data_IF_053627949969
#
_entry.id   IF_053627949969
#
_cell.length_a   1.000
_cell.length_b   1.000
_cell.length_c   1.000
_cell.angle_alpha   90.00
_cell.angle_beta   90.00
_cell.angle_gamma   90.00
#
_symmetry.space_group_name_H-M   'P 1'
#
loop_
_entity.id
_entity.type
_entity.pdbx_description
1 polymer ?
#
# COMPACT_ATOMS: atom_id res chain seq x y z
N UNK A 1 -7.76 3.96 10.07
CA UNK A 1 -7.74 2.38 11.17
C UNK A 1 -6.84 2.74 12.15
N UNK A 2 -5.68 2.52 12.19
CA UNK A 2 -4.26 2.35 13.00
C UNK A 2 -4.91 3.55 14.17
N UNK A 3 -4.87 5.02 13.66
CA UNK A 3 -5.13 6.21 14.53
C UNK A 3 -6.23 6.09 15.04
N UNK A 4 -7.48 5.41 14.60
CA UNK A 4 -8.49 4.93 15.05
C UNK A 4 -8.51 4.02 15.95
N UNK A 5 -8.01 3.35 15.96
CA UNK A 5 -7.72 1.96 17.02
C UNK A 5 -6.90 2.15 18.44
N UNK A 6 -6.13 3.87 17.76
CA UNK A 6 -5.52 4.49 18.60
C UNK A 6 -5.95 5.99 19.38
N UNK A 7 -7.06 5.64 19.18
CA UNK A 7 -8.12 7.14 19.56
C UNK A 7 -7.53 8.27 19.34
N UNK A 8 -6.44 8.31 18.65
CA UNK A 8 -6.12 9.63 17.72
C UNK A 8 -7.37 10.23 17.12
N UNK A 9 -7.49 9.36 16.02
CA UNK A 9 -8.25 9.83 15.02
C UNK A 9 -10.21 9.24 15.08
N UNK A 10 -11.06 10.29 14.57
CA UNK A 10 -12.46 9.55 14.99
C UNK A 10 -12.70 8.59 13.52
N UNK A 11 -13.08 7.26 13.28
CA UNK A 11 -13.83 6.75 12.43
C UNK A 11 -14.91 7.24 11.90
N UNK A 12 -14.38 7.07 10.28
CA UNK A 12 -15.29 7.52 9.40
C UNK A 12 -16.69 6.57 9.84
N UNK A 13 -18.25 7.36 9.67
CA UNK A 13 -19.23 6.59 10.36
C UNK A 13 -19.64 5.44 9.26
N UNK A 14 -19.37 5.45 7.94
CA UNK A 14 -19.65 4.08 7.13
C UNK A 14 -18.95 2.88 7.55
N UNK A 15 -17.94 3.17 8.12
CA UNK A 15 -16.86 2.06 8.25
C UNK A 15 -17.73 1.33 9.90
N UNK A 16 -18.29 2.65 10.82
CA UNK A 16 -18.91 1.89 11.69
C UNK A 16 -20.72 1.28 11.19
N UNK A 17 -20.85 1.92 10.92
CA UNK A 17 -22.40 1.29 10.03
C UNK A 17 -21.92 -0.08 9.08
N UNK A 18 -21.14 -0.28 8.70
CA UNK A 18 -20.39 -2.16 8.18
C UNK A 18 -20.14 -2.56 9.17
N UNK A 19 -19.59 -2.44 10.35
CA UNK A 19 -19.28 -3.04 11.49
C UNK A 19 -21.03 -3.30 12.53
N UNK A 20 -21.68 -2.61 12.06
CA UNK A 20 -23.16 -2.77 12.52
C UNK A 20 -24.10 -3.67 11.77
N UNK A 21 -23.85 -3.51 10.40
CA UNK A 21 -24.88 -4.60 9.40
C UNK A 21 -24.11 -6.17 9.63
N UNK A 22 -22.64 -5.99 10.23
CA UNK A 22 -21.69 -7.63 10.54
C UNK A 22 -22.39 -7.87 11.55
N UNK A 23 -22.18 -6.98 13.25
CA UNK A 23 -22.84 -7.28 14.01
C UNK A 23 -24.80 -7.97 13.85
N UNK A 24 -25.24 -7.40 12.83
CA UNK A 24 -26.73 -8.00 12.76
C UNK A 24 -26.58 -9.38 12.15
N UNK A 25 -25.93 -9.96 11.38
CA UNK A 25 -25.60 -11.26 10.78
C UNK A 25 -25.08 -11.99 12.38
N UNK A 26 -24.29 -11.68 13.36
CA UNK A 26 -24.22 -12.66 14.24
C UNK A 26 -24.99 -12.51 15.44
N UNK A 27 -26.07 -11.61 15.71
CA UNK A 27 -26.51 -11.20 17.07
C UNK A 27 -28.07 -11.17 16.95
N UNK A 28 -28.06 -10.41 15.13
CA UNK A 28 -29.83 -10.47 15.13
C UNK A 28 -29.90 -8.64 14.97
N UNK A 29 -30.87 -8.07 14.09
CA UNK A 29 -31.30 -6.90 13.32
C UNK A 29 -31.59 -6.36 14.92
N UNK A 30 -32.56 -6.98 15.49
CA UNK A 30 -33.10 -6.11 17.05
C UNK A 30 -31.89 -5.67 18.28
N UNK A 31 -30.90 -6.86 17.90
CA UNK A 31 -29.46 -6.23 18.95
C UNK A 31 -29.09 -5.40 18.22
N UNK A 32 -28.54 -5.01 17.13
CA UNK A 32 -27.33 -4.64 16.07
C UNK A 32 -28.30 -2.79 16.02
N UNK A 33 -29.80 -2.82 16.15
CA UNK A 33 -30.05 -1.63 15.74
C UNK A 33 -30.11 -0.98 16.92
N UNK A 34 -30.08 -1.59 18.30
CA UNK A 34 -29.62 -0.69 19.14
C UNK A 34 -28.08 -0.35 19.63
N UNK A 35 -27.78 -1.35 19.36
CA UNK A 35 -26.05 -0.68 19.46
C UNK A 35 -25.72 0.22 18.55
N UNK A 36 -26.62 0.71 17.31
CA UNK A 36 -26.37 1.67 16.49
C UNK A 36 -27.06 3.02 17.10
N UNK A 37 -28.02 2.83 17.58
CA UNK A 37 -28.27 4.46 18.22
C UNK A 37 -27.29 4.81 18.59
N UNK A 38 -27.09 3.21 19.56
CA UNK A 38 -26.31 3.85 21.33
C UNK A 38 -24.66 4.53 20.41
N UNK A 39 -24.19 3.82 19.30
CA UNK A 39 -23.14 4.05 19.01
C UNK A 39 -22.97 5.44 17.52
N UNK A 40 -23.82 5.86 16.96
CA UNK A 40 -24.50 7.09 16.96
C UNK A 40 -24.38 8.26 17.73
N UNK A 41 -25.20 7.90 19.04
CA UNK A 41 -24.53 9.19 19.85
C UNK A 41 -22.97 9.75 20.37
N UNK A 42 -22.57 8.20 20.56
CA UNK A 42 -20.80 8.11 21.04
C UNK A 42 -20.32 8.55 19.68
N UNK A 43 -20.60 8.14 18.13
CA UNK A 43 -20.03 8.57 16.82
C UNK A 43 -19.98 10.62 16.94
N UNK A 44 -21.42 10.65 17.44
CA UNK A 44 -21.91 12.63 17.14
C UNK A 44 -20.47 13.00 18.23
N UNK A 45 -20.46 12.83 19.60
CA UNK A 45 -20.32 13.04 20.36
C UNK A 45 -18.93 13.08 20.62
N UNK A 46 -17.97 12.33 20.48
CA UNK A 46 -16.60 12.38 19.90
C UNK A 46 -15.88 13.12 19.12
N UNK A 47 -16.76 12.60 17.81
CA UNK A 47 -16.49 13.95 16.40
C UNK A 47 -16.66 14.95 16.76
N UNK A 48 -17.84 15.36 17.50
CA UNK A 48 -18.44 16.97 18.08
C UNK A 48 -17.11 17.57 18.65
N UNK A 49 -16.43 16.54 19.81
CA UNK A 49 -15.35 17.07 21.12
C UNK A 49 -13.87 16.80 19.89
N UNK A 50 -13.82 16.22 19.42
CA UNK A 50 -12.44 15.83 18.26
C UNK A 50 -12.39 17.36 17.39
N UNK A 51 -13.55 17.89 16.70
CA UNK A 51 -13.57 18.48 16.04
C UNK A 51 -13.43 20.14 16.37
N UNK A 52 -13.95 20.39 17.69
CA UNK A 52 -13.36 21.60 18.57
C UNK A 52 -12.16 21.67 18.99
N UNK A 53 -11.52 20.64 18.92
CA UNK A 53 -9.65 21.05 18.85
C UNK A 53 -9.27 22.11 18.76
N UNK A 54 -8.06 22.59 18.53
CA UNK A 54 -7.64 23.96 18.13
C UNK A 54 -7.42 23.48 16.52
N UNK A 55 -7.45 24.06 15.44
CA UNK A 55 -7.00 23.80 13.94
C UNK A 55 -8.23 22.42 13.34
N UNK A 56 -9.13 21.94 14.36
CA UNK A 56 -10.34 20.73 13.67
C UNK A 56 -10.85 21.34 12.75
N UNK A 57 -11.32 22.83 12.77
CA UNK A 57 -11.88 23.22 11.45
C UNK A 57 -11.71 22.88 10.12
N UNK A 58 -10.19 23.40 10.42
CA UNK A 58 -8.95 23.52 9.41
C UNK A 58 -8.92 21.89 8.56
N UNK A 59 -8.68 21.50 9.66
CA UNK A 59 -8.57 19.41 9.18
C UNK A 59 -9.34 19.08 8.74
N UNK A 60 -11.05 19.06 9.30
CA UNK A 60 -11.95 18.85 8.78
C UNK A 60 -12.19 19.53 7.08
N UNK A 61 -11.67 20.93 6.87
CA UNK A 61 -11.52 20.97 5.05
C UNK A 61 -10.88 20.57 4.27
N UNK A 62 -9.26 20.32 4.84
CA UNK A 62 -8.25 19.17 4.46
C UNK A 62 -8.95 18.19 4.36
N UNK A 63 -9.84 17.88 5.21
CA UNK A 63 -9.90 16.38 4.71
C UNK A 63 -11.37 16.18 4.02
N UNK A 64 -11.69 16.77 3.69
CA UNK A 64 -13.47 16.78 2.79
C UNK A 64 -12.26 17.23 0.89
N UNK A 65 -12.11 18.13 0.98
CA UNK A 65 -10.98 18.29 -0.04
C UNK A 65 -10.56 16.74 -0.41
N UNK A 66 -9.65 16.02 0.38
CA UNK A 66 -8.64 15.62 -0.17
C UNK A 66 -9.95 14.21 -0.36
N UNK A 67 -11.26 13.99 0.70
CA UNK A 67 -12.24 13.27 -0.20
C UNK A 67 -12.86 13.03 -1.26
N UNK A 68 -12.98 14.81 -1.75
CA UNK A 68 -13.91 15.24 -2.80
C UNK A 68 -13.10 14.30 -4.16
N UNK A 69 -11.24 14.93 -3.91
CA UNK A 69 -10.66 14.53 -4.94
C UNK A 69 -10.50 12.55 -4.83
N UNK A 70 -10.97 11.75 -4.17
CA UNK A 70 -10.83 10.50 -4.27
C UNK A 70 -12.52 9.98 -4.51
N UNK A 71 -13.65 10.75 -4.26
CA UNK A 71 -14.94 10.45 -4.94
C UNK A 71 -14.84 11.01 -6.39
N UNK A 72 -13.99 11.80 -6.68
CA UNK A 72 -13.87 12.03 -8.24
C UNK A 72 -12.96 10.95 -9.01
N UNK A 73 -12.11 10.46 -8.50
CA UNK A 73 -11.03 9.11 -8.95
C UNK A 73 -12.16 8.45 -8.95
N UNK A 74 -13.29 7.81 -7.63
CA UNK A 74 -13.72 6.57 -7.50
C UNK A 74 -15.00 6.54 -8.80
N UNK A 75 -15.73 7.70 -8.83
CA UNK A 75 -16.77 8.30 -10.30
C UNK A 75 -15.96 8.02 -11.38
N UNK A 76 -14.89 8.65 -11.52
CA UNK A 76 -13.89 7.86 -12.95
C UNK A 76 -13.61 6.46 -13.19
N UNK A 77 -13.15 5.41 -12.07
CA UNK A 77 -13.24 4.13 -12.05
C UNK A 77 -14.14 3.51 -13.02
N UNK A 78 -15.14 4.13 -11.81
CA UNK A 78 -16.86 3.83 -11.91
C UNK A 78 -17.52 3.36 -13.70
N UNK A 79 -17.37 4.99 -13.90
CA UNK A 79 -17.66 5.47 -15.51
C UNK A 79 -16.58 4.50 -16.74
N UNK A 80 -15.08 4.47 -16.16
CA UNK A 80 -14.37 3.73 -17.27
C UNK A 80 -14.85 1.89 -16.87
N UNK A 81 -15.24 1.43 -15.78
CA UNK A 81 -15.53 -0.18 -15.75
C UNK A 81 -17.59 -0.10 -15.95
N UNK A 82 -17.91 0.64 -16.72
CA UNK A 82 -19.23 0.35 -17.18
C UNK A 82 -18.89 0.41 -19.22
N UNK A 83 -18.03 1.82 -19.80
CA UNK A 83 -17.30 1.99 -21.03
C UNK A 83 -16.53 0.85 -21.39
N UNK A 84 -15.90 0.03 -20.68
CA UNK A 84 -15.23 -1.23 -21.17
C UNK A 84 -16.23 -2.70 -20.81
N UNK A 85 -17.74 -2.19 -20.84
CA UNK A 85 -18.35 -3.30 -20.25
C UNK A 85 -18.74 -4.27 -21.61
N UNK A 86 -17.84 -5.34 -22.06
CA UNK A 86 -17.89 -6.23 -22.82
C UNK A 86 -17.21 -7.71 -22.84
N UNK A 87 -16.28 -7.73 -21.44
CA UNK A 87 -15.85 -8.86 -21.04
C UNK A 87 -16.05 -9.61 -19.75
N UNK A 88 -17.33 -9.49 -19.52
CA UNK A 88 -17.38 -10.70 -18.78
C UNK A 88 -17.77 -10.56 -17.19
N UNK A 89 -17.62 -11.90 -16.64
CA UNK A 89 -17.50 -12.11 -14.84
C UNK A 89 -16.76 -11.02 -13.75
N UNK A 90 -15.51 -10.80 -14.87
CA UNK A 90 -14.15 -10.28 -13.89
C UNK A 90 -14.81 -8.39 -14.22
N UNK A 91 -15.35 -8.10 -15.24
CA UNK A 91 -15.55 -6.55 -15.40
C UNK A 91 -16.85 -6.69 -14.31
N UNK A 92 -17.96 -7.30 -14.17
CA UNK A 92 -19.31 -7.15 -13.51
C UNK A 92 -18.63 -6.96 -12.01
N UNK A 93 -17.48 -7.63 -11.31
CA UNK A 93 -16.78 -7.65 -9.70
C UNK A 93 -16.35 -6.57 -9.90
N UNK A 94 -15.59 -5.84 -11.31
CA UNK A 94 -14.50 -4.73 -10.76
C UNK A 94 -15.19 -3.34 -10.89
N UNK A 95 -16.50 -3.28 -11.65
CA UNK A 95 -17.25 -2.15 -11.46
C UNK A 95 -18.74 -2.48 -10.19
N UNK A 96 -18.66 -3.35 -9.65
CA UNK A 96 -19.11 -3.72 -8.61
C UNK A 96 -17.89 -3.08 -6.84
N UNK A 97 -17.10 -2.90 -6.83
CA UNK A 97 -15.63 -2.50 -6.11
C UNK A 97 -15.81 -1.10 -6.87
N UNK A 98 -15.67 -0.71 -7.77
CA UNK A 98 -15.83 0.58 -7.95
C UNK A 98 -17.24 1.41 -7.45
N UNK A 99 -18.29 0.89 -7.28
CA UNK A 99 -19.72 1.29 -6.71
C UNK A 99 -19.44 1.73 -5.42
N UNK A 100 -18.43 0.68 -4.80
CA UNK A 100 -18.67 0.76 -3.16
C UNK A 100 -17.96 1.92 -3.03
N UNK A 101 -16.68 1.86 -3.32
CA UNK A 101 -15.71 2.95 -3.43
C UNK A 101 -16.40 4.21 -3.43
N UNK A 102 -16.99 4.53 -4.47
CA UNK A 102 -17.29 5.62 -4.89
C UNK A 102 -18.57 5.88 -3.79
N UNK A 103 -19.28 4.69 -2.74
CA UNK A 103 -20.52 5.30 -2.52
C UNK A 103 -20.07 5.41 -1.17
N UNK A 104 -18.86 5.09 -0.79
CA UNK A 104 -18.21 5.27 0.66
C UNK A 104 -17.18 6.83 0.62
N UNK A 105 -17.16 6.71 -0.42
CA UNK A 105 -16.26 8.24 -0.79
C UNK A 105 -17.36 9.38 -0.59
N UNK A 106 -18.69 8.83 -1.42
CA UNK A 106 -19.66 9.85 -1.20
C UNK A 106 -19.91 10.04 0.36
N UNK A 107 -20.52 8.90 0.91
CA UNK A 107 -21.17 9.19 2.48
C UNK A 107 -20.21 9.68 3.64
N UNK A 108 -18.96 10.01 3.24
CA UNK A 108 -17.71 10.74 3.51
C UNK A 108 -18.06 12.02 3.42
N UNK A 109 -18.11 12.33 2.78
CA UNK A 109 -18.10 13.78 1.67
C UNK A 109 -19.46 14.42 2.87
N UNK A 110 -20.50 13.37 2.40
CA UNK A 110 -21.83 13.89 3.64
C UNK A 110 -21.13 14.00 5.35
N UNK A 111 -20.78 13.42 5.43
CA UNK A 111 -20.26 13.05 6.98
C UNK A 111 -19.77 14.30 7.48
N UNK A 112 -18.47 14.55 6.65
CA UNK A 112 -17.26 15.60 6.35
C UNK A 112 -18.05 16.96 6.34
N UNK A 113 -19.08 16.99 5.40
CA UNK A 113 -19.88 18.66 5.40
C UNK A 113 -20.91 18.80 6.40
N UNK A 114 -21.13 17.57 7.13
CA UNK A 114 -22.40 17.15 8.63
C UNK A 114 -21.59 18.32 9.41
N UNK A 115 -20.81 17.62 9.82
CA UNK A 115 -19.48 17.93 10.56
C UNK A 115 -19.11 19.51 10.56
N UNK A 116 -18.60 19.56 9.53
CA UNK A 116 -17.90 20.92 9.51
C UNK A 116 -18.92 21.66 9.54
N UNK A 117 -20.60 21.86 9.04
CA UNK A 117 -21.64 22.67 9.40
C UNK A 117 -21.81 22.58 11.13
N UNK A 118 -21.67 21.64 11.17
CA UNK A 118 -21.89 21.67 13.26
C UNK A 118 -20.51 22.48 13.83
N UNK A 119 -19.48 22.36 13.15
CA UNK A 119 -18.66 23.24 13.73
C UNK A 119 -18.89 24.97 13.29
N UNK A 120 -19.37 25.23 12.51
CA UNK A 120 -19.86 26.55 12.10
C UNK A 120 -20.94 27.37 12.65
N UNK A 121 -22.21 26.55 13.04
CA UNK A 121 -23.37 26.57 13.63
C UNK A 121 -23.34 26.43 15.55
N UNK A 122 -21.91 25.57 15.78
CA UNK A 122 -21.24 25.78 17.32
C UNK A 122 -20.75 26.63 17.77
N UNK A 123 -20.73 27.81 16.40
CA UNK A 123 -19.73 28.73 17.27
C UNK A 123 -20.35 30.16 17.32
N UNK A 124 -20.62 30.48 18.93
CA UNK A 124 -21.62 31.71 18.80
C UNK A 124 -21.19 33.62 18.83
N UNK A 125 -22.15 34.00 18.74
CA UNK A 125 -21.74 35.46 18.18
C UNK A 125 -20.82 36.04 18.94
N UNK A 126 -19.77 35.97 18.76
CA UNK A 126 -18.73 37.45 18.73
C UNK A 126 -18.95 39.17 18.63
N UNK A 127 -20.31 38.94 18.61
CA UNK A 127 -20.89 39.90 17.91
C UNK A 127 -21.85 40.89 18.58
N UNK A 128 -22.49 40.06 19.60
CA UNK A 128 -23.58 40.87 20.55
C UNK A 128 -23.17 41.41 21.87
N UNK A 129 -22.11 42.10 22.11
CA UNK A 129 -21.68 43.06 22.73
C UNK A 129 -23.29 44.10 23.51
N UNK A 130 -23.49 43.95 24.70
CA UNK A 130 -24.48 44.63 24.84
C UNK A 130 -24.11 45.90 25.36
N UNK A 131 -24.52 47.03 24.60
CA UNK A 131 -24.06 48.69 24.70
C UNK A 131 -24.22 49.15 26.44
N UNK A 132 -22.74 49.44 26.58
CA UNK A 132 -22.47 50.12 28.18
C UNK A 132 -22.97 51.30 27.39
N UNK A 133 -23.50 51.86 28.68
CA UNK A 133 -24.28 53.33 28.64
C UNK A 133 -22.74 54.13 28.69
N UNK A 134 -22.62 55.51 27.98
CA UNK A 134 -21.44 56.26 28.32
C UNK A 134 -21.26 57.14 29.26
N UNK A 135 -19.69 57.42 29.74
CA UNK A 135 -20.11 58.10 31.02
C UNK A 135 -19.89 59.93 30.77
N UNK A 136 -20.81 60.46 32.10
CA UNK A 136 -20.85 62.01 32.31
C UNK A 136 -19.92 62.48 32.99
N UNK A 137 -19.34 63.64 33.16
CA UNK A 137 -18.05 63.82 33.58
C UNK A 137 -18.43 65.17 34.43
N UNK A 138 -18.21 65.35 36.12
CA UNK A 138 -17.78 66.63 36.76
C UNK A 138 -16.94 66.33 37.78
N UNK A 139 -16.37 67.54 38.15
CA UNK A 139 -15.01 67.68 39.44
C UNK A 139 -15.58 68.42 40.24
N UNK A 140 -14.90 68.84 41.52
CA UNK A 140 -13.32 68.35 41.53
C UNK A 140 -12.88 68.47 42.60
N UNK A 141 -11.76 68.89 43.42
CA UNK A 141 -11.24 68.60 45.37
C UNK A 141 -10.37 69.82 45.29
N UNK A 142 -9.98 70.05 47.07
CA UNK A 142 -8.74 69.96 47.14
C UNK A 142 -7.26 68.99 47.47
N UNK A 143 -6.24 68.95 47.16
CA UNK A 143 -5.21 69.92 47.29
C UNK A 143 -4.77 70.61 48.89
N UNK A 144 -3.88 69.97 49.87
CA UNK A 144 -1.99 70.09 49.16
C UNK A 144 -1.28 69.91 50.40
N UNK A 145 0.19 70.03 50.46
CA UNK A 145 1.25 70.17 49.22
C UNK A 145 2.54 69.40 48.86
N UNK A 146 3.59 69.48 48.39
CA UNK A 146 4.92 69.06 48.61
C UNK A 146 5.51 70.40 48.84
N UNK A 147 6.96 70.36 48.68
CA UNK A 147 7.69 69.88 47.25
C UNK A 147 8.86 69.50 48.26
N UNK A 148 10.28 69.15 47.57
CA UNK A 148 11.27 69.86 46.22
C UNK A 148 12.13 68.79 46.12
N UNK A 149 12.97 69.00 44.81
CA UNK A 149 13.79 68.11 44.50
C UNK A 149 14.64 69.62 43.65
N UNK A 150 16.33 69.09 43.57
CA UNK A 150 16.92 69.71 42.66
C UNK A 150 17.68 68.55 41.26
N UNK A 151 18.18 69.19 40.27
CA UNK A 151 18.40 68.18 38.95
C UNK A 151 19.85 67.93 38.32
N UNK A 152 20.32 68.86 37.27
CA UNK A 152 20.07 67.87 35.82
C UNK A 152 21.88 67.85 35.54
N UNK A 153 21.84 67.06 34.70
CA UNK A 153 23.20 66.65 33.58
C UNK A 153 22.48 66.13 31.97
N UNK A 154 23.18 66.79 31.20
CA UNK A 154 23.51 66.16 29.86
C UNK A 154 24.14 66.42 29.03
N UNK A 155 25.18 66.32 27.51
CA UNK A 155 24.56 65.32 26.47
C UNK A 155 25.26 64.73 25.92
N UNK A 156 25.56 63.99 25.11
CA UNK A 156 26.39 64.06 23.66
C UNK A 156 25.40 62.97 22.72
N UNK A 157 25.43 63.96 20.92
CA UNK A 157 25.59 62.56 19.84
C UNK A 157 26.12 63.04 18.67
N UNK A 158 26.62 62.22 17.73
CA UNK A 158 25.30 61.70 16.96
C UNK A 158 25.45 60.53 16.34
N UNK A 159 24.79 60.11 15.02
CA UNK A 159 25.19 59.32 14.14
C UNK A 159 25.55 59.51 12.75
N UNK A 160 25.94 58.95 11.70
CA UNK A 160 25.44 59.72 10.44
C UNK A 160 24.86 58.48 9.40
N UNK A 161 24.38 59.08 8.62
CA UNK A 161 23.84 58.04 7.65
C UNK A 161 24.45 57.60 6.58
N UNK A 162 23.41 56.22 5.69
CA UNK A 162 23.49 56.76 4.46
C UNK A 162 21.97 56.07 3.82
N UNK A 163 21.89 56.81 2.97
CA UNK A 163 20.10 56.59 2.93
C UNK A 163 20.09 55.56 1.49
N UNK A 164 19.08 55.08 0.67
CA UNK A 164 19.01 54.55 -0.22
C UNK A 164 17.90 55.48 -0.99
N UNK A 165 18.82 54.93 -2.73
CA UNK A 165 17.64 55.93 -3.47
C UNK A 165 16.37 54.85 -4.20
N UNK A 166 15.01 54.81 -4.64
CA UNK A 166 14.55 54.18 -5.01
C UNK A 166 13.86 54.88 -6.56
N UNK A 167 13.54 54.27 -7.36
CA UNK A 167 12.78 54.64 -8.49
C UNK A 167 12.01 53.37 -9.85
N UNK A 168 11.24 52.68 -9.50
CA UNK A 168 10.16 52.75 -10.40
C UNK A 168 10.02 52.76 -11.89
N UNK A 169 9.56 52.36 -12.63
CA UNK A 169 9.29 50.78 -12.60
C UNK A 169 8.82 50.07 -14.48
N UNK A 170 8.66 49.03 -14.81
CA UNK A 170 8.02 47.88 -15.38
C UNK A 170 8.58 48.13 -17.30
N UNK A 171 8.46 47.62 -17.54
CA UNK A 171 6.87 46.32 -17.93
C UNK A 171 7.76 44.81 -18.51
N UNK A 172 6.88 43.88 -18.07
CA UNK A 172 6.51 42.65 -19.10
C UNK A 172 5.28 42.70 -19.13
N UNK A 173 4.82 41.28 -20.25
CA UNK A 173 6.08 40.12 -20.82
C UNK A 173 6.22 39.75 -22.16
N UNK A 174 6.74 38.71 -21.97
CA UNK A 174 6.33 38.24 -23.34
C UNK A 174 7.10 36.53 -23.44
N UNK A 175 6.23 35.55 -24.23
CA UNK A 175 6.46 34.13 -24.00
C UNK A 175 5.96 33.81 -25.32
N UNK A 176 6.43 32.43 -25.79
CA UNK A 176 7.26 31.25 -25.19
C UNK A 176 7.65 30.68 -26.08
N UNK A 177 9.08 29.56 -25.77
CA UNK A 177 8.86 28.39 -25.81
C UNK A 177 9.29 27.35 -24.97
N UNK A 178 8.68 26.24 -24.53
CA UNK A 178 9.00 25.04 -24.20
C UNK A 178 9.12 23.59 -24.61
N UNK A 179 10.68 23.72 -24.59
CA UNK A 179 11.64 22.87 -24.64
C UNK A 179 10.53 21.49 -24.64
N UNK A 180 10.31 19.98 -25.38
CA UNK A 180 9.63 18.74 -24.85
C UNK A 180 10.84 17.80 -24.03
N UNK A 181 10.48 17.18 -23.30
CA UNK A 181 11.01 16.55 -22.43
C UNK A 181 11.08 15.38 -23.32
N UNK A 182 12.50 14.38 -24.03
CA UNK A 182 12.13 13.75 -24.65
C UNK A 182 12.43 11.93 -23.38
N UNK A 183 11.28 10.94 -23.45
CA UNK A 183 11.53 9.71 -22.48
C UNK A 183 10.21 8.84 -22.93
N UNK A 184 10.87 7.39 -22.70
CA UNK A 184 10.25 6.90 -23.19
C UNK A 184 8.62 5.97 -22.52
N UNK A 185 7.73 7.14 -21.83
CA UNK A 185 7.45 6.47 -21.38
C UNK A 185 5.89 7.58 -21.83
N UNK A 186 5.57 8.01 -22.59
CA UNK A 186 4.74 9.15 -23.53
C UNK A 186 4.60 8.09 -24.89
N UNK A 187 4.01 7.20 -25.08
CA UNK A 187 3.82 6.98 -26.38
C UNK A 187 2.29 5.72 -26.19
N UNK A 188 1.22 6.37 -27.03
CA UNK A 188 -0.08 5.47 -26.77
C UNK A 188 -1.12 7.15 -26.79
N UNK A 189 -1.73 6.97 -27.11
CA UNK A 189 -2.57 8.25 -27.21
C UNK A 189 -2.03 9.73 -27.89
N UNK A 190 -2.54 9.85 -29.30
CA UNK A 190 -4.30 9.49 -29.86
C UNK A 190 -3.96 9.33 -31.53
N UNK A 191 -5.14 9.16 -32.21
CA UNK A 191 -5.03 8.48 -33.62
C UNK A 191 -6.90 9.55 -33.86
N UNK A 192 -7.05 9.51 -35.16
CA UNK A 192 -6.16 9.03 -36.80
C UNK A 192 -5.94 10.38 -36.87
N UNK A 193 -6.06 10.61 -38.36
CA UNK A 193 -7.15 10.24 -39.59
C UNK A 193 -6.44 10.74 -40.88
N UNK A 194 -7.09 10.86 -41.34
CA UNK A 194 -7.01 10.72 -43.55
C UNK A 194 -5.93 10.03 -43.57
N UNK A 195 -6.15 8.86 -44.56
CA UNK A 195 -5.28 8.28 -45.55
C UNK A 195 -5.57 8.98 -47.05
N UNK A 196 -4.41 9.03 -48.31
CA UNK A 196 -4.92 7.47 -49.02
C UNK A 196 -3.54 7.23 -49.73
N UNK A 197 -3.73 5.70 -49.79
CA UNK A 197 -3.75 5.02 -50.79
C UNK A 197 -2.45 4.66 -51.55
N UNK A 198 -1.64 3.67 -51.68
CA UNK A 198 -0.93 3.38 -53.12
C UNK A 198 -0.74 2.13 -52.96
N UNK A 199 -1.20 0.86 -53.70
CA UNK A 199 -0.55 -0.21 -54.29
C UNK A 199 0.10 -1.00 -53.93
N UNK A 200 -0.38 -2.63 -53.58
CA UNK A 200 0.54 -3.73 -53.41
C UNK A 200 1.45 -4.19 -54.41
N UNK A 201 2.26 -4.96 -54.33
CA UNK A 201 2.67 -6.03 -55.60
C UNK A 201 2.85 -7.17 -54.34
N UNK A 202 2.62 -8.75 -54.94
CA UNK A 202 2.95 -10.18 -54.27
C UNK A 202 3.61 -11.22 -54.69
N UNK A 203 4.45 -11.34 -53.38
CA UNK A 203 4.82 -13.10 -54.20
C UNK A 203 6.43 -12.94 -54.40
N UNK A 204 7.19 -14.32 -54.36
CA UNK A 204 7.07 -15.38 -54.27
C UNK A 204 7.75 -16.13 -52.54
N UNK A 205 7.32 -17.10 -52.37
CA UNK A 205 8.34 -18.69 -51.44
C UNK A 205 7.72 -19.55 -52.48
N UNK A 206 8.96 -20.19 -52.57
CA UNK A 206 9.65 -21.51 -51.64
C UNK A 206 11.15 -21.79 -51.69
N UNK A 207 11.20 -23.10 -51.22
CA UNK A 207 11.01 -24.03 -50.18
C UNK A 207 12.24 -24.46 -49.00
N UNK A 208 11.77 -25.18 -48.67
CA UNK A 208 12.78 -26.16 -47.64
C UNK A 208 13.77 -27.29 -47.58
N UNK A 209 14.96 -27.28 -47.56
CA UNK A 209 16.00 -28.41 -47.16
C UNK A 209 16.61 -28.72 -46.34
N UNK A 210 17.24 -29.84 -45.94
CA UNK A 210 18.04 -30.01 -44.84
C UNK A 210 19.54 -30.18 -44.75
N UNK A 211 20.53 -29.60 -44.26
CA UNK A 211 21.84 -30.52 -44.20
C UNK A 211 22.39 -30.68 -43.04
N UNK A 212 23.28 -31.65 -42.88
CA UNK A 212 23.68 -32.03 -41.05
C UNK A 212 25.60 -32.11 -41.49
N UNK A 213 26.05 -31.15 -41.49
CA UNK A 213 27.52 -31.18 -41.04
C UNK A 213 27.74 -32.16 -40.36
N UNK A 214 28.61 -32.78 -40.44
CA UNK A 214 29.16 -33.81 -39.52
C UNK A 214 30.65 -33.78 -39.61
N UNK A 215 30.63 -33.64 -38.03
CA UNK A 215 32.41 -33.55 -37.26
C UNK A 215 33.29 -32.15 -37.08
N UNK A 216 33.61 -31.85 -35.38
CA UNK A 216 33.69 -31.22 -35.71
C UNK A 216 34.45 -32.00 -34.08
N UNK A 217 35.76 -32.09 -33.68
CA UNK A 217 36.16 -32.93 -32.72
C UNK A 217 36.91 -32.22 -31.31
N UNK A 218 35.48 -31.89 -30.28
CA UNK A 218 35.78 -31.50 -29.05
C UNK A 218 35.70 -32.50 -27.82
N UNK A 219 36.84 -32.46 -26.99
CA UNK A 219 36.93 -33.76 -26.20
C UNK A 219 36.61 -32.69 -24.81
N UNK A 220 35.98 -33.01 -23.58
CA UNK A 220 35.59 -32.63 -23.12
C UNK A 220 34.06 -32.91 -22.57
N UNK A 221 33.40 -33.43 -22.79
CA UNK A 221 31.87 -33.55 -21.51
C UNK A 221 32.21 -33.39 -20.44
N UNK A 222 31.70 -32.55 -20.02
CA UNK A 222 31.47 -32.56 -18.30
C UNK A 222 31.18 -34.26 -18.07
N UNK A 223 31.17 -34.79 -16.97
CA UNK A 223 30.14 -35.83 -16.92
C UNK A 223 29.25 -35.53 -16.02
N UNK A 224 28.29 -36.47 -16.86
CA UNK A 224 26.38 -36.09 -16.59
C UNK A 224 26.34 -36.58 -15.55
N UNK A 225 26.82 -35.64 -14.37
CA UNK A 225 26.28 -36.30 -12.80
C UNK A 225 24.71 -36.63 -12.94
N UNK A 226 24.98 -38.41 -12.78
CA UNK A 226 23.52 -38.69 -12.09
C UNK A 226 23.00 -37.87 -11.61
N UNK A 227 21.74 -37.16 -11.51
CA UNK A 227 21.07 -36.25 -10.42
C UNK A 227 20.24 -37.18 -9.94
N UNK A 228 20.06 -36.50 -8.44
CA UNK A 228 19.84 -37.35 -6.97
C UNK A 228 18.56 -38.49 -7.77
N UNK A 229 18.87 -39.54 -7.58
CA UNK A 229 17.50 -40.21 -7.90
C UNK A 229 16.40 -40.26 -7.17
N UNK A 230 14.99 -40.28 -7.97
CA UNK A 230 14.27 -39.15 -8.01
C UNK A 230 13.53 -40.10 -5.99
N UNK A 231 13.41 -39.86 -5.22
CA UNK A 231 12.81 -40.23 -4.33
C UNK A 231 11.78 -40.57 -4.93
N UNK A 232 11.07 -42.14 -4.20
CA UNK A 232 9.20 -42.65 -4.93
C UNK A 232 8.38 -41.22 -3.94
N UNK A 233 8.02 -40.61 -4.73
CA UNK A 233 7.17 -39.69 -4.60
C UNK A 233 5.90 -40.92 -3.59
N UNK A 234 5.47 -40.35 -2.87
CA UNK A 234 4.17 -40.84 -1.71
C UNK A 234 3.43 -40.95 -2.18
N UNK A 235 2.63 -42.61 -2.68
CA UNK A 235 1.25 -42.48 -3.34
C UNK A 235 -0.15 -41.85 -2.58
N UNK A 236 0.49 -41.70 -1.21
CA UNK A 236 -0.82 -40.97 -0.41
C UNK A 236 -0.34 -39.62 -0.89
N UNK A 237 0.23 -39.14 -0.80
CA UNK A 237 0.62 -37.68 -1.62
C UNK A 237 0.01 -37.27 -3.07
N UNK A 238 0.28 -37.94 -3.75
CA UNK A 238 -0.02 -38.40 -5.16
C UNK A 238 -1.79 -38.40 -4.92
N UNK A 239 -1.92 -39.23 -4.12
CA UNK A 239 -3.83 -39.50 -4.19
C UNK A 239 -4.49 -38.33 -3.40
N UNK A 240 -3.77 -37.98 -2.92
CA UNK A 240 -4.61 -37.04 -1.74
C UNK A 240 -4.43 -35.80 -2.86
N UNK A 241 -3.37 -35.30 -3.38
CA UNK A 241 -3.67 -34.13 -4.61
C UNK A 241 -4.42 -34.53 -5.93
N UNK A 242 -4.48 -35.25 -6.40
CA UNK A 242 -5.22 -36.04 -6.97
C UNK A 242 -7.19 -35.76 -6.55
N UNK A 243 -6.95 -36.06 -5.32
CA UNK A 243 -8.72 -36.28 -4.89
C UNK A 243 -8.92 -34.64 -4.60
N UNK A 244 -7.68 -33.56 -3.99
CA UNK A 244 -8.13 -32.10 -4.11
C UNK A 244 -8.46 -31.54 -5.21
N UNK A 245 -7.88 -31.80 -6.54
CA UNK A 245 -7.89 -31.43 -7.85
C UNK A 245 -9.35 -31.86 -8.39
N UNK A 246 -9.69 -33.20 -8.23
CA UNK A 246 -11.04 -33.91 -8.40
C UNK A 246 -11.98 -32.56 -7.75
N UNK A 247 -11.78 -32.29 -6.73
CA UNK A 247 -12.40 -31.43 -5.72
C UNK A 247 -13.09 -30.07 -6.10
N UNK A 248 -11.61 -29.30 -6.68
CA UNK A 248 -11.49 -27.96 -7.39
C UNK A 248 -12.48 -28.26 -8.60
N UNK A 249 -12.22 -28.68 -9.32
CA UNK A 249 -12.75 -29.46 -10.54
C UNK A 249 -14.35 -29.31 -10.83
N UNK A 250 -14.92 -30.14 -9.33
CA UNK A 250 -16.29 -30.53 -9.28
C UNK A 250 -16.96 -28.96 -9.02
N UNK A 251 -16.04 -28.28 -7.66
CA UNK A 251 -16.60 -26.87 -7.27
C UNK A 251 -16.66 -25.95 -8.29
N UNK A 252 -15.65 -26.14 -9.08
CA UNK A 252 -15.34 -25.08 -10.35
C UNK A 252 -16.51 -25.25 -11.23
N UNK A 253 -17.08 -26.13 -11.77
CA UNK A 253 -18.21 -26.60 -12.94
C UNK A 253 -19.35 -26.14 -12.39
N UNK A 254 -19.70 -26.80 -10.90
CA UNK A 254 -20.74 -26.39 -9.70
C UNK A 254 -21.05 -24.46 -9.69
N UNK A 255 -20.16 -24.09 -9.88
CA UNK A 255 -20.02 -22.13 -9.77
C UNK A 255 -19.96 -22.11 -8.66
N UNK A 256 -19.31 -23.00 -7.43
CA UNK A 256 -19.16 -22.81 -6.00
C UNK A 256 -17.68 -22.14 -5.52
N UNK A 257 -17.59 -21.53 -6.03
CA UNK A 257 -16.22 -20.92 -6.00
C UNK A 257 -16.03 -19.61 -4.74
N UNK A 258 -16.49 -20.01 -3.57
CA UNK A 258 -16.29 -19.88 -2.09
C UNK A 258 -15.80 -21.16 -1.17
N UNK A 259 -16.37 -22.38 -2.09
CA UNK A 259 -16.28 -23.51 -1.31
C UNK A 259 -15.02 -24.05 -2.17
N UNK A 260 -14.88 -24.02 -2.91
CA UNK A 260 -13.14 -24.09 -4.28
C UNK A 260 -12.16 -23.19 -3.40
N UNK A 261 -12.49 -22.09 -2.79
CA UNK A 261 -11.24 -21.58 -2.11
C UNK A 261 -11.20 -22.00 -0.46
N UNK A 262 -12.17 -22.83 -0.05
CA UNK A 262 -11.99 -23.04 1.05
C UNK A 262 -11.12 -24.70 1.05
N UNK A 263 -11.25 -25.39 0.29
CA UNK A 263 -10.36 -26.26 -0.33
C UNK A 263 -9.03 -25.93 -0.21
N UNK A 264 -8.61 -24.91 -1.05
CA UNK A 264 -7.82 -24.39 -1.09
C UNK A 264 -6.65 -23.94 0.14
N UNK A 265 -7.64 -22.83 0.79
CA UNK A 265 -7.69 -22.78 2.37
C UNK A 265 -6.87 -24.12 3.32
N UNK A 266 -7.65 -25.06 3.07
CA UNK A 266 -7.44 -26.12 3.40
C UNK A 266 -6.00 -27.19 3.05
N UNK A 267 -6.05 -26.80 1.50
CA UNK A 267 -4.58 -27.28 0.88
C UNK A 267 -3.31 -26.43 1.41
N UNK A 268 -3.61 -25.20 1.65
CA UNK A 268 -2.52 -24.40 2.43
C UNK A 268 -1.84 -24.47 3.66
N UNK A 269 -2.92 -25.35 4.23
CA UNK A 269 -2.49 -25.96 5.51
C UNK A 269 -2.03 -26.91 6.11
N UNK A 270 -1.53 -27.58 4.95
CA UNK A 270 -1.22 -29.15 4.67
C UNK A 270 0.47 -29.47 5.03
N UNK A 271 1.08 -30.30 5.66
CA UNK A 271 2.46 -29.90 5.30
C UNK A 271 2.63 -30.08 4.38
N UNK A 272 4.30 -29.43 4.69
CA UNK A 272 4.92 -28.38 2.96
C UNK A 272 5.45 -30.12 2.13
N UNK A 273 6.13 -30.97 2.59
CA UNK A 273 6.30 -32.03 1.39
C UNK A 273 5.23 -32.12 0.37
N UNK A 274 3.81 -31.60 0.60
CA UNK A 274 2.90 -32.12 0.01
C UNK A 274 2.83 -30.87 -0.96
N UNK A 275 3.30 -29.83 -1.12
CA UNK A 275 2.76 -28.69 -1.71
C UNK A 275 3.57 -29.13 -3.32
N UNK A 276 4.31 -29.34 -3.25
CA UNK A 276 5.18 -29.40 -4.90
C UNK A 276 4.57 -30.78 -5.54
N UNK A 277 4.11 -31.68 -5.06
CA UNK A 277 3.09 -32.78 -5.88
C UNK A 277 1.62 -31.90 -5.77
N UNK A 278 0.90 -31.42 -5.12
CA UNK A 278 -0.20 -30.68 -5.47
C UNK A 278 0.19 -29.93 -6.54
N UNK A 279 1.54 -28.83 -6.27
CA UNK A 279 1.42 -28.50 -7.85
C UNK A 279 1.34 -28.77 -9.22
N UNK A 280 2.32 -30.17 -8.77
CA UNK A 280 2.24 -31.02 -10.35
C UNK A 280 1.21 -31.28 -10.73
N UNK A 281 0.44 -31.58 -9.51
CA UNK A 281 -0.83 -32.30 -10.51
C UNK A 281 -2.51 -31.08 -10.88
N UNK A 282 -2.57 -30.09 -10.38
CA UNK A 282 -2.73 -29.04 -10.46
C UNK A 282 -2.47 -28.58 -12.00
N UNK A 283 -0.83 -28.30 -11.88
CA UNK A 283 -0.51 -28.05 -13.23
C UNK A 283 -1.20 -29.01 -14.32
N UNK A 284 -1.20 -30.26 -14.22
CA UNK A 284 -1.40 -31.64 -15.16
C UNK A 284 -2.88 -31.11 -15.39
N UNK A 285 -3.68 -30.78 -14.60
CA UNK A 285 -5.59 -30.27 -14.37
C UNK A 285 -5.65 -28.97 -15.29
N UNK A 286 -4.84 -27.75 -15.58
CA UNK A 286 -4.56 -26.22 -15.90
C UNK A 286 -5.34 -25.71 -15.04
N UNK A 287 -4.76 -25.92 -14.07
CA UNK A 287 -5.44 -25.07 -12.62
C UNK A 287 -4.40 -23.98 -12.29
N UNK A 288 -3.77 -23.40 -12.93
CA UNK A 288 -2.75 -22.42 -13.10
C UNK A 288 -3.73 -21.60 -12.03
N UNK A 289 -4.90 -20.72 -12.45
CA UNK A 289 -5.00 -19.83 -11.77
C UNK A 289 -5.15 -20.51 -9.61
N UNK A 290 -5.87 -21.52 -10.04
CA UNK A 290 -6.14 -22.21 -8.40
C UNK A 290 -4.57 -22.08 -7.76
N UNK A 291 -3.58 -22.88 -8.18
CA UNK A 291 -2.28 -22.39 -7.76
C UNK A 291 -1.58 -20.96 -7.43
N UNK A 292 -2.53 -20.11 -8.49
CA UNK A 292 -1.51 -18.64 -8.04
C UNK A 292 -2.22 -18.05 -6.40
N UNK A 293 -3.74 -18.46 -6.40
CA UNK A 293 -4.14 -18.55 -5.39
C UNK A 293 -3.86 -19.73 -3.67
N UNK A 294 -3.10 -20.81 -4.40
CA UNK A 294 -2.96 -21.80 -3.14
C UNK A 294 -1.40 -21.00 -2.84
N UNK A 295 -0.90 -20.47 -3.48
CA UNK A 295 0.71 -19.73 -3.08
C UNK A 295 0.20 -18.31 -2.73
N UNK A 296 -0.64 -18.00 -2.53
CA UNK A 296 -1.03 -16.72 -2.09
C UNK A 296 -1.67 -17.02 -0.44
N UNK A 297 -2.54 -17.87 -0.37
CA UNK A 297 -2.78 -18.16 0.81
C UNK A 297 -1.15 -19.27 1.78
N UNK A 298 -0.44 -19.59 0.96
CA UNK A 298 0.84 -20.09 1.52
C UNK A 298 1.72 -19.24 2.08
N UNK A 299 1.83 -17.89 1.04
CA UNK A 299 2.57 -17.10 1.46
C UNK A 299 1.88 -15.99 2.74
N UNK A 300 0.88 -16.38 3.74
CA UNK A 300 0.28 -15.65 4.55
C UNK A 300 0.27 -16.73 5.79
N UNK A 301 0.84 -18.18 5.77
CA UNK A 301 1.35 -19.07 7.02
C UNK A 301 2.01 -18.34 7.94
N UNK A 302 2.14 -19.26 8.82
CA UNK A 302 3.00 -18.57 10.18
C UNK A 302 4.54 -18.47 9.53
N UNK A 303 5.83 -17.47 10.02
CA UNK A 303 7.16 -17.92 9.05
C UNK A 303 7.79 -19.13 9.52
N UNK A 304 7.59 -19.76 10.24
CA UNK A 304 7.88 -21.45 9.98
C UNK A 304 7.50 -22.32 8.54
N UNK A 305 6.20 -22.02 8.69
CA UNK A 305 5.29 -22.70 7.52
C UNK A 305 5.72 -22.03 6.46
N UNK A 306 5.89 -20.30 5.89
CA UNK A 306 6.07 -20.59 4.76
C UNK A 306 7.73 -20.69 4.24
N UNK A 307 8.89 -20.66 5.32
CA UNK A 307 10.48 -20.96 5.35
C UNK A 307 9.84 -22.43 4.92
N UNK A 308 9.63 -23.34 5.46
CA UNK A 308 9.47 -24.94 4.88
C UNK A 308 8.50 -25.21 3.58
N UNK A 309 7.46 -24.19 3.01
CA UNK A 309 7.35 -24.35 1.78
C UNK A 309 7.45 -23.98 0.83
N UNK A 310 8.77 -23.05 1.07
CA UNK A 310 9.29 -22.26 0.62
C UNK A 310 10.77 -23.76 0.00
N UNK A 311 11.58 -24.18 1.37
CA UNK A 311 12.42 -24.68 1.29
C UNK A 311 11.93 -26.48 0.25
N UNK A 312 10.74 -27.12 0.37
CA UNK A 312 9.84 -27.55 -0.23
C UNK A 312 9.64 -27.85 -1.46
N UNK A 313 9.35 -26.59 -2.15
CA UNK A 313 9.01 -25.73 -3.34
C UNK A 313 11.05 -25.77 -4.53
N UNK A 314 11.58 -25.50 -3.44
CA UNK A 314 12.97 -24.96 -3.89
C UNK A 314 13.89 -26.78 -3.82
N UNK A 315 13.37 -27.72 -3.01
CA UNK A 315 14.36 -29.12 -3.01
C UNK A 315 13.00 -29.72 -4.51
N UNK A 316 11.83 -29.86 -4.52
CA UNK A 316 11.56 -30.10 -5.80
C UNK A 316 11.62 -29.60 -7.11
N UNK A 317 12.93 -28.91 -7.31
CA UNK A 317 12.96 -28.20 -7.79
C UNK A 317 12.19 -27.17 -9.37
N UNK A 318 11.49 -26.43 -8.22
CA UNK A 318 10.24 -25.03 -9.02
C UNK A 318 11.03 -24.05 -8.19
N UNK A 319 12.18 -23.49 -8.70
CA UNK A 319 12.40 -22.12 -7.88
C UNK A 319 12.33 -20.67 -8.45
N UNK A 320 11.16 -20.67 -9.66
CA UNK A 320 10.54 -19.83 -10.42
C UNK A 320 9.15 -19.94 -9.06
N UNK A 321 8.79 -20.63 -8.61
CA UNK A 321 7.80 -20.74 -7.35
C UNK A 321 8.02 -20.54 -6.03
N UNK A 322 8.90 -20.73 -5.92
CA UNK A 322 9.74 -20.52 -4.42
C UNK A 322 9.90 -18.94 -4.25
N UNK A 323 10.54 -18.59 -5.67
CA UNK A 323 10.71 -17.26 -5.91
C UNK A 323 9.45 -16.32 -5.73
N UNK A 324 8.30 -16.98 -6.34
CA UNK A 324 7.09 -16.27 -6.17
C UNK A 324 6.47 -15.68 -4.53
N UNK A 325 6.79 -17.04 -4.08
CA UNK A 325 6.13 -17.29 -2.72
C UNK A 325 6.76 -16.60 -1.80
N UNK A 326 8.56 -16.79 -1.75
CA UNK A 326 8.96 -15.10 -1.19
C UNK A 326 8.72 -14.14 -1.73
N UNK A 327 8.82 -13.71 -2.74
CA UNK A 327 8.06 -12.59 -3.24
C UNK A 327 6.81 -11.58 -3.10
N UNK A 328 5.69 -12.80 -2.23
CA UNK A 328 4.20 -12.73 -2.04
C UNK A 328 4.39 -12.20 -0.40
N UNK A 329 5.70 -12.98 0.30
CA UNK A 329 5.73 -12.98 1.71
C UNK A 329 6.37 -11.87 2.19
N UNK A 330 6.93 -10.59 1.35
CA UNK A 330 7.50 -9.56 1.84
C UNK A 330 6.37 -8.51 2.42
N UNK A 331 4.78 -8.55 1.89
CA UNK A 331 3.73 -7.71 2.34
C UNK A 331 4.20 -8.05 4.25
N UNK A 332 4.47 -9.04 4.79
CA UNK A 332 4.68 -8.72 6.45
C UNK A 332 5.33 -7.81 7.38
N UNK A 333 5.21 -7.87 8.32
CA UNK A 333 6.26 -6.55 9.58
C UNK A 333 7.61 -7.31 9.26
N UNK A 334 8.30 -6.77 9.58
CA UNK A 334 10.05 -7.12 9.67
C UNK A 334 10.34 -7.76 10.68
N UNK A 335 9.41 -7.94 11.86
CA UNK A 335 10.04 -8.83 12.73
C UNK A 335 9.49 -10.53 12.15
N UNK A 336 8.55 -10.41 11.51
CA UNK A 336 8.19 -11.89 11.16
C UNK A 336 8.67 -12.19 9.82
N UNK A 337 9.54 -11.63 8.89
CA UNK A 337 10.56 -11.62 7.82
C UNK A 337 11.82 -12.17 8.96
N UNK A 338 12.52 -11.98 9.64
CA UNK A 338 13.77 -11.97 10.51
C UNK A 338 13.48 -13.60 11.03
N UNK A 339 12.18 -13.96 11.60
CA UNK A 339 11.67 -15.12 11.78
C UNK A 339 11.70 -16.14 10.83
N UNK A 340 11.41 -16.17 9.82
CA UNK A 340 11.17 -16.38 8.12
C UNK A 340 12.62 -16.31 7.58
N UNK A 341 13.70 -16.07 7.67
CA UNK A 341 14.84 -15.50 6.98
C UNK A 341 15.72 -16.74 8.34
N UNK A 342 15.30 -16.76 9.68
CA UNK A 342 15.84 -17.52 10.66
C UNK A 342 15.22 -19.29 10.50
N UNK A 343 13.95 -19.44 10.06
CA UNK A 343 13.73 -20.53 10.01
C UNK A 343 14.38 -21.32 8.53
N UNK A 344 14.47 -20.25 7.41
CA UNK A 344 14.69 -20.50 6.32
C UNK A 344 16.60 -21.36 6.57
N UNK A 345 17.31 -20.32 7.77
CA UNK A 345 18.66 -20.55 7.83
C UNK A 345 18.95 -21.89 8.62
N UNK A 346 18.04 -21.98 9.93
CA UNK A 346 18.31 -23.31 10.17
C UNK A 346 17.71 -24.73 9.51
N UNK A 347 17.04 -24.76 8.43
CA UNK A 347 16.37 -25.29 7.70
C UNK A 347 17.51 -25.67 6.36
N UNK A 348 18.90 -24.68 6.47
CA UNK A 348 20.04 -24.71 5.12
C UNK A 348 19.70 -24.09 4.22
N UNK A 349 19.00 -23.54 4.09
CA UNK A 349 18.15 -22.81 2.80
C UNK A 349 18.44 -21.20 2.76
N UNK A 350 19.65 -20.83 2.99
CA UNK A 350 20.56 -19.59 2.93
C UNK A 350 20.31 -19.19 1.41
N UNK A 351 20.06 -19.35 0.56
CA UNK A 351 20.06 -19.25 -0.85
C UNK A 351 18.41 -18.80 -0.87
N UNK A 352 17.35 -19.39 -0.12
CA UNK A 352 16.04 -18.46 0.16
C UNK A 352 16.06 -17.62 0.69
N UNK A 353 16.29 -17.66 2.20
CA UNK A 353 16.88 -16.57 2.69
C UNK A 353 17.37 -15.50 2.33
N UNK A 354 18.30 -15.23 1.59
CA UNK A 354 18.78 -14.25 1.04
C UNK A 354 18.08 -13.20 -0.36
N UNK A 355 17.28 -14.56 -0.95
CA UNK A 355 16.08 -14.02 -2.03
C UNK A 355 15.13 -13.36 -1.22
N UNK A 356 14.55 -13.56 0.10
CA UNK A 356 13.73 -13.19 0.85
C UNK A 356 14.10 -11.67 1.34
N UNK A 357 15.42 -11.57 2.04
CA UNK A 357 15.95 -10.16 2.42
C UNK A 357 16.34 -9.57 1.15
N UNK A 358 16.41 -10.20 -0.08
CA UNK A 358 16.92 -9.22 -1.39
C UNK A 358 15.38 -8.75 -2.06
N UNK A 359 14.31 -9.55 -2.04
CA UNK A 359 12.73 -8.83 -2.06
C UNK A 359 12.50 -8.02 -1.24
N UNK A 360 12.68 -8.16 -0.22
CA UNK A 360 12.04 -6.63 1.14
C UNK A 360 12.66 -5.67 0.78
N UNK A 361 14.20 -5.62 0.60
CA UNK A 361 15.27 -4.67 0.49
C UNK A 361 14.53 -3.63 -0.88
N UNK A 362 14.22 -4.51 -1.94
CA UNK A 362 13.69 -3.76 -2.89
C UNK A 362 12.23 -3.12 -3.31
N UNK A 363 11.57 -3.67 -2.35
CA UNK A 363 10.49 -2.91 -2.26
C UNK A 363 9.86 -2.03 -0.92
N UNK A 364 10.58 -2.15 0.44
CA UNK A 364 10.49 -1.31 1.41
C UNK A 364 11.46 -0.31 1.48
N UNK A 365 11.19 0.31 2.68
CA UNK A 365 11.89 1.57 2.91
C UNK A 365 13.50 1.13 3.67
N UNK A 366 14.19 1.72 3.43
CA UNK A 366 15.80 1.04 4.16
C UNK A 366 15.72 1.11 5.41
N UNK A 367 14.70 1.91 6.36
CA UNK A 367 14.13 2.01 7.79
C UNK A 367 13.78 0.73 8.23
N UNK A 368 12.62 -0.05 7.27
CA UNK A 368 11.89 -0.99 7.55
C UNK A 368 12.73 -1.89 7.22
N UNK A 369 13.61 -2.09 6.47
CA UNK A 369 14.68 -3.50 6.39
C UNK A 369 15.66 -3.42 7.58
N UNK A 370 16.22 -1.66 8.22
CA UNK A 370 17.53 -2.12 9.00
C UNK A 370 16.04 -2.13 10.45
N UNK A 371 14.74 -2.59 10.74
CA UNK A 371 14.18 -2.80 11.83
C UNK A 371 13.98 -4.78 11.79
N UNK A 372 14.56 -5.74 10.53
CA UNK A 372 14.62 -6.84 10.62
C UNK A 372 15.86 -7.26 11.43
N UNK A 373 16.52 -6.48 11.43
CA UNK A 373 18.00 -6.64 12.51
C UNK A 373 17.69 -6.41 14.28
N UNK A 374 16.84 -5.59 14.66
CA UNK A 374 15.97 -5.77 15.54
C UNK A 374 16.40 -6.72 16.35
N UNK A 375 15.82 -8.06 16.15
CA UNK A 375 15.83 -9.20 16.89
C UNK A 375 17.21 -9.81 17.26
N UNK A 376 17.94 -9.69 16.27
CA UNK A 376 19.51 -10.40 16.59
C UNK A 376 20.46 -9.72 15.58
N UNK A 377 20.74 -8.70 16.12
CA UNK A 377 21.78 -7.93 15.40
C UNK A 377 23.47 -8.19 14.71
N UNK A 378 23.45 -9.19 15.30
CA UNK A 378 25.37 -9.97 15.13
C UNK A 378 24.49 -11.16 13.98
N UNK A 379 23.68 -11.61 13.68
CA UNK A 379 23.48 -12.49 12.87
C UNK A 379 22.69 -11.98 11.25
N UNK A 380 21.69 -10.98 11.32
CA UNK A 380 20.98 -10.46 10.45
C UNK A 380 21.80 -9.51 9.56
N UNK A 381 22.39 -8.52 10.32
CA UNK A 381 23.33 -7.15 9.63
C UNK A 381 23.81 -7.72 8.38
N UNK A 382 24.78 -8.81 8.69
CA UNK A 382 25.35 -9.58 7.99
C UNK A 382 24.83 -9.69 6.67
N UNK A 383 24.03 -10.42 7.07
CA UNK A 383 23.19 -11.15 6.19
C UNK A 383 22.40 -9.96 5.29
N UNK A 384 21.71 -8.76 5.95
CA UNK A 384 20.45 -8.02 5.03
C UNK A 384 21.65 -7.03 4.35
N UNK A 385 22.94 -6.74 5.02
CA UNK A 385 24.15 -5.77 4.66
C UNK A 385 24.18 -6.87 2.67
N UNK A 386 24.53 -8.16 2.82
CA UNK A 386 24.68 -9.25 2.12
C UNK A 386 23.64 -9.53 0.48
N UNK A 387 22.47 -9.16 1.34
CA UNK A 387 21.01 -8.89 0.49
C UNK A 387 21.11 -7.39 -0.46
N UNK A 388 21.49 -6.84 0.57
CA UNK A 388 21.00 -5.43 -0.19
C UNK A 388 22.36 -4.97 -1.27
N UNK A 389 23.45 -5.34 -0.81
CA UNK A 389 24.31 -5.21 -2.35
C UNK A 389 24.51 -6.28 -3.19
N UNK A 390 23.04 -7.28 -2.79
CA UNK A 390 22.71 -8.09 -4.40
C UNK A 390 21.64 -7.25 -4.78
N UNK A 391 21.03 -6.34 -4.17
CA UNK A 391 20.32 -5.36 -4.82
C UNK A 391 20.90 -4.73 -5.21
N UNK A 392 21.88 -3.46 -4.95
CA UNK A 392 22.77 -2.50 -5.66
C UNK A 392 23.70 -1.71 -4.55
N UNK A 393 24.47 -1.35 -5.05
CA UNK A 393 26.08 -0.88 -3.91
C UNK A 393 24.94 1.13 -3.72
N UNK A 394 23.88 1.32 -4.09
CA UNK A 394 22.91 2.42 -3.77
C UNK A 394 21.97 1.82 -2.27
N UNK A 395 21.63 0.81 -2.79
CA UNK A 395 20.71 -0.05 -1.63
C UNK A 395 21.62 -0.11 -0.39
N UNK A 396 23.04 -1.16 -0.31
CA UNK A 396 23.61 -0.96 0.99
C UNK A 396 23.86 -0.04 1.36
N UNK A 397 24.24 1.12 0.92
CA UNK A 397 24.39 2.54 1.53
C UNK A 397 23.12 3.00 1.99
N UNK A 398 22.13 2.50 1.78
CA UNK A 398 20.90 3.35 1.90
C UNK A 398 20.68 2.37 3.75
N UNK A 399 20.99 1.52 3.35
CA UNK A 399 20.71 0.24 4.61
C UNK A 399 21.59 0.39 6.12
N UNK A 400 22.74 0.29 5.17
CA UNK A 400 24.16 0.60 6.32
C UNK A 400 23.53 2.46 6.98
N UNK A 401 23.28 3.12 6.07
CA UNK A 401 23.08 4.09 7.12
C UNK A 401 21.78 4.60 7.84
N UNK A 402 20.98 3.38 7.57
CA UNK A 402 19.12 3.23 8.76
C UNK A 402 20.19 2.21 9.54
N UNK A 403 20.80 1.44 9.61
CA UNK A 403 20.96 1.05 10.58
C UNK A 403 21.46 1.13 11.36
N UNK A 404 22.67 2.46 11.30
CA UNK A 404 23.32 3.56 12.13
C UNK A 404 22.17 4.49 12.81
N UNK A 405 21.20 4.83 12.00
CA UNK A 405 20.26 5.37 12.59
C UNK A 405 19.54 5.07 13.74
N UNK A 406 19.13 3.62 13.96
CA UNK A 406 18.65 3.06 14.53
C UNK A 406 19.52 2.56 16.05
N UNK A 407 20.88 3.02 15.74
CA UNK A 407 21.62 2.27 17.24
C UNK A 407 21.65 0.51 16.38
N UNK A 408 21.44 0.11 15.37
CA UNK A 408 22.05 -1.63 15.17
C UNK A 408 23.08 -0.88 14.41
N UNK A 409 24.58 -2.05 15.22
CA UNK A 409 25.26 -2.18 14.26
C UNK A 409 26.36 -3.99 14.67
#
# INVERSE_FOLDING_TARGET
>A
MRACLEGTEIPPWDVVDSLLVDLATVRGDVFAGRESVRAAELHATSAAAHDRRPGGRQQLVERLELMLREQAHAAQRLRAAHEGGAAGAVDAQAAAWARDDHERAAARCVELRRRLAAVRDAAPEASSLPAAPAPAAAAPAPAAPGPPAPAPSAPVAPAPDLAAPASNPTPAPAAPLRRRPRGARFAGLDADEESPASAVPVLPVPPVAATVPRGARFGGAPGVEKGPAEAPVDPEAVKAARDTVAALLRLRTQGRSGEAHGVLCEAAGRPADRLPVLAAELQRAGLDADWATLLWEVSSLPPAALAAAAAALSEAGRPEDCGRLLRQGVARPAAEIADAVTALDRAGRGPQAQALLGAFVRVRTPQDAARIAESDPRRLVPQLLAAARGVSPARERDVVHALRVAGIG
#
